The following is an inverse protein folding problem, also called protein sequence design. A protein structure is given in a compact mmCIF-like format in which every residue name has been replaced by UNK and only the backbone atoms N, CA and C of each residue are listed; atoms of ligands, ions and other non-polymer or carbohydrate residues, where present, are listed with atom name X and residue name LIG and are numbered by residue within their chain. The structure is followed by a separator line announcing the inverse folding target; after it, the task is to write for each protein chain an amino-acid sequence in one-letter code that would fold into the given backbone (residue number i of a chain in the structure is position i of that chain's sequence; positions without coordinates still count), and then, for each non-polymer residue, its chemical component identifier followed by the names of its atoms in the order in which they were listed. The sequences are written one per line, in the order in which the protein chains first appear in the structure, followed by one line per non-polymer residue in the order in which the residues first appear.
data_IF_121894736013
#
_entry.id   IF_121894736013
#
_cell.length_a   1.000
_cell.length_b   1.000
_cell.length_c   1.000
_cell.angle_alpha   90.00
_cell.angle_beta   90.00
_cell.angle_gamma   90.00
#
_symmetry.space_group_name_H-M   'P 1'
#
loop_
_entity.id
_entity.type
_entity.pdbx_description
1 polymer ?
#
# COMPACT_ATOMS: atom_id res chain seq x y z
N UNK A 1 24.58 -18.32 8.77
CA UNK A 1 22.67 -17.35 8.59
C UNK A 1 22.40 -18.01 7.94
N UNK A 2 20.98 -18.69 8.50
CA UNK A 2 20.41 -19.40 8.13
C UNK A 2 19.49 -19.00 6.56
N UNK A 3 20.09 -19.26 5.32
CA UNK A 3 19.72 -18.79 3.98
C UNK A 3 18.24 -18.08 3.70
N UNK A 4 18.04 -19.03 4.52
CA UNK A 4 16.16 -18.76 4.56
C UNK A 4 15.81 -17.67 5.19
N UNK A 5 16.27 -17.10 6.68
CA UNK A 5 16.16 -15.84 6.98
C UNK A 5 16.46 -14.46 6.70
N UNK A 6 17.63 -15.04 5.61
CA UNK A 6 18.12 -13.69 4.70
C UNK A 6 17.32 -13.54 3.80
N UNK A 7 16.93 -14.40 3.20
CA UNK A 7 15.78 -14.40 1.79
C UNK A 7 14.53 -13.66 2.31
N UNK A 8 13.88 -14.04 3.75
CA UNK A 8 12.56 -13.40 4.25
C UNK A 8 12.99 -11.79 4.55
N UNK A 9 13.92 -11.43 5.10
CA UNK A 9 14.75 -10.10 5.64
C UNK A 9 14.22 -9.40 4.73
N UNK A 10 14.99 -9.88 3.02
CA UNK A 10 14.75 -9.16 1.66
C UNK A 10 14.06 -9.12 1.66
N UNK A 11 12.83 -9.44 1.32
CA UNK A 11 11.59 -10.36 0.83
C UNK A 11 10.35 -9.24 1.68
N UNK A 12 10.00 -8.87 2.89
CA UNK A 12 9.81 -8.29 3.45
C UNK A 12 10.62 -6.82 3.69
N UNK A 13 11.55 -6.29 3.41
CA UNK A 13 12.60 -5.28 3.19
C UNK A 13 11.29 -4.79 1.83
N UNK A 14 11.56 -5.86 1.09
CA UNK A 14 11.40 -5.19 -0.58
C UNK A 14 9.62 -5.05 -0.39
N UNK A 15 8.85 -5.62 0.07
CA UNK A 15 7.48 -5.53 0.18
C UNK A 15 7.50 -3.79 1.10
N UNK A 16 7.98 -3.37 2.08
CA UNK A 16 8.09 -2.28 2.69
C UNK A 16 8.63 -1.21 1.58
N UNK A 17 9.44 -1.67 1.45
CA UNK A 17 9.65 -0.49 0.51
C UNK A 17 8.82 -0.34 -1.04
N UNK A 18 8.26 -1.13 -1.71
CA UNK A 18 6.82 -1.21 -2.46
C UNK A 18 6.03 -0.23 -2.11
N UNK A 19 5.79 -0.70 -0.58
CA UNK A 19 4.58 0.13 -0.25
C UNK A 19 4.72 1.70 0.13
N UNK A 20 5.96 1.99 0.64
CA UNK A 20 6.38 3.34 0.63
C UNK A 20 6.60 4.22 -0.98
N UNK A 21 7.39 3.00 -2.12
CA UNK A 21 7.37 3.67 -3.14
C UNK A 21 6.02 4.00 -3.98
N UNK A 22 4.83 3.37 -3.78
CA UNK A 22 3.82 4.17 -4.28
C UNK A 22 2.81 5.44 -3.25
N UNK A 23 3.45 5.87 -1.99
CA UNK A 23 3.19 6.95 -1.66
C UNK A 23 4.05 7.82 -2.39
N UNK A 24 5.33 7.66 -2.58
CA UNK A 24 5.77 8.64 -3.10
C UNK A 24 5.40 9.18 -4.60
N UNK A 25 5.21 7.85 -5.46
CA UNK A 25 4.54 8.16 -6.72
C UNK A 25 3.51 9.31 -6.97
N UNK A 26 2.70 8.90 -5.79
CA UNK A 26 1.03 9.56 -5.80
C UNK A 26 1.47 10.65 -5.41
N UNK A 27 2.47 11.07 -4.70
CA UNK A 27 2.66 12.38 -3.89
C UNK A 27 3.61 13.31 -5.37
N UNK A 28 4.36 12.88 -5.71
CA UNK A 28 5.10 13.09 -6.91
C UNK A 28 3.96 13.68 -8.24
N UNK A 29 2.86 12.70 -8.47
CA UNK A 29 1.97 12.81 -9.52
C UNK A 29 0.41 14.28 -8.99
N UNK A 30 0.42 14.75 -7.47
CA UNK A 30 -0.16 15.87 -6.69
C UNK A 30 -0.17 16.96 -7.73
N UNK A 31 0.12 17.67 -8.33
CA UNK A 31 0.52 18.66 -8.80
C UNK A 31 -0.13 18.78 -10.30
N UNK A 32 0.25 17.82 -10.94
CA UNK A 32 -0.23 17.40 -12.37
C UNK A 32 -1.96 16.59 -12.21
N UNK A 33 -2.07 16.22 -11.25
CA UNK A 33 -3.25 15.93 -11.41
C UNK A 33 -4.10 17.04 -11.09
N UNK A 34 -4.27 17.53 -10.21
CA UNK A 34 -4.64 19.04 -9.84
C UNK A 34 -5.04 19.70 -10.82
N UNK A 35 -3.58 19.96 -11.71
CA UNK A 35 -3.95 20.73 -13.27
C UNK A 35 -4.52 20.62 -14.14
N UNK A 36 -4.50 18.97 -14.38
CA UNK A 36 -5.25 17.88 -15.30
C UNK A 36 -6.92 18.03 -15.33
N UNK A 37 -7.52 18.09 -13.84
CA UNK A 37 -8.41 17.83 -13.01
C UNK A 37 -8.98 19.13 -12.82
N UNK A 38 -8.72 20.04 -12.74
CA UNK A 38 -9.04 21.32 -12.65
C UNK A 38 -9.76 21.09 -10.81
N UNK A 39 -9.17 20.45 -9.86
CA UNK A 39 -9.74 20.19 -8.53
C UNK A 39 -9.41 21.15 -7.27
N UNK A 40 -10.51 21.54 -6.88
CA UNK A 40 -10.15 22.25 -5.81
C UNK A 40 -9.16 21.76 -4.48
N UNK A 41 -8.05 22.47 -4.59
CA UNK A 41 -7.05 22.14 -3.02
C UNK A 41 -7.36 21.26 -1.79
N UNK A 42 -8.61 21.39 -1.47
CA UNK A 42 -9.24 21.14 -0.54
C UNK A 42 -9.63 19.40 -0.89
N UNK A 43 -10.72 19.55 -2.16
CA UNK A 43 -10.94 18.01 -2.45
C UNK A 43 -10.00 17.11 -3.01
N UNK A 44 -9.00 17.80 -3.67
CA UNK A 44 -7.87 17.05 -3.79
C UNK A 44 -6.78 16.15 -2.97
N UNK A 45 -6.66 17.01 -1.77
CA UNK A 45 -6.27 16.27 -0.67
C UNK A 45 -6.52 15.39 -0.13
N UNK A 46 -8.08 16.07 0.38
CA UNK A 46 -9.05 14.91 1.36
C UNK A 46 -9.48 13.80 0.75
N UNK A 47 -9.84 13.73 -0.43
CA UNK A 47 -10.27 12.52 -1.10
C UNK A 47 -9.49 12.07 -1.86
N UNK A 48 -8.52 12.33 -2.88
CA UNK A 48 -8.01 11.88 -3.71
C UNK A 48 -6.57 11.18 -3.10
N UNK A 49 -6.17 11.78 -2.55
CA UNK A 49 -4.95 11.75 -1.78
C UNK A 49 -5.04 10.64 -0.42
N UNK A 50 -5.98 10.56 0.09
CA UNK A 50 -6.33 10.17 1.37
C UNK A 50 -6.81 8.64 1.23
N UNK A 51 -7.48 8.65 -0.19
CA UNK A 51 -8.16 7.24 -0.25
C UNK A 51 -6.80 6.29 -0.03
N UNK A 52 -5.38 6.39 -0.90
CA UNK A 52 -4.66 5.18 -0.49
C UNK A 52 -4.46 5.48 0.93
N UNK A 53 -3.91 5.89 2.10
CA UNK A 53 -4.37 6.00 3.44
C UNK A 53 -5.50 5.38 3.90
N UNK A 54 -6.65 5.08 3.77
CA UNK A 54 -7.87 4.89 3.83
C UNK A 54 -8.03 3.16 3.28
N UNK A 55 -7.31 2.87 2.20
CA UNK A 55 -7.80 1.58 1.70
C UNK A 55 -6.41 1.15 2.68
N UNK A 56 -5.31 1.37 3.24
CA UNK A 56 -4.45 1.03 3.96
C UNK A 56 -4.64 0.42 5.85
N UNK A 57 -5.74 1.79 5.81
CA UNK A 57 -6.29 1.31 7.30
C UNK A 57 -7.18 0.37 7.14
N UNK A 58 -8.45 0.06 6.34
CA UNK A 58 -9.09 -1.07 6.22
C UNK A 58 -8.51 -2.41 6.10
N UNK A 59 -7.91 -2.37 5.02
CA UNK A 59 -6.80 -3.39 4.41
C UNK A 59 -5.89 -4.18 6.00
N UNK A 60 -5.24 -3.48 6.71
CA UNK A 60 -4.82 -3.45 7.88
C UNK A 60 -5.88 -4.09 8.82
N UNK A 61 -6.70 -3.35 8.98
CA UNK A 61 -7.99 -4.09 10.08
C UNK A 61 -8.88 -5.15 9.50
N UNK A 62 -8.81 -5.73 8.05
CA UNK A 62 -9.35 -6.73 7.66
C UNK A 62 -8.39 -8.12 7.42
N UNK A 63 -7.16 -7.37 7.54
CA UNK A 63 -5.71 -8.59 6.50
C UNK A 63 -5.55 -9.47 7.72
N UNK A 64 -6.40 -9.45 9.25
CA UNK A 64 -6.09 -10.65 9.76
C UNK A 64 -7.00 -11.99 9.41
N UNK A 65 -8.18 -11.62 9.52
CA UNK A 65 -9.53 -12.39 8.92
C UNK A 65 -8.85 -13.09 8.02
N UNK A 66 -8.61 -13.21 6.84
CA UNK A 66 -8.33 -13.94 5.57
C UNK A 66 -6.84 -14.63 6.08
N UNK A 67 -6.08 -14.00 6.56
CA UNK A 67 -4.86 -14.85 7.01
C UNK A 67 -5.15 -16.20 7.84
N UNK A 68 -5.92 -15.83 9.20
CA UNK A 68 -6.62 -16.63 9.80
C UNK A 68 -7.60 -18.21 9.33
N UNK A 69 -7.90 -17.77 8.14
CA UNK A 69 -9.27 -18.89 7.14
C UNK A 69 -8.61 -19.44 6.70
N UNK A 70 -7.78 -18.83 5.54
CA UNK A 70 -7.48 -19.28 4.22
C UNK A 70 -5.59 -19.79 4.54
N UNK A 71 -5.16 -19.03 5.37
CA UNK A 71 -3.33 -19.41 5.86
C UNK A 71 -2.58 -18.59 5.28
N UNK A 72 -1.69 -17.96 5.65
CA UNK A 72 -0.50 -17.01 5.20
C UNK A 72 -0.04 -16.75 4.06
N UNK A 73 0.08 -18.35 3.26
CA UNK A 73 0.70 -18.16 2.14
C UNK A 73 -0.71 -17.93 0.92
N UNK A 74 -2.16 -19.11 1.10
CA UNK A 74 -2.76 -18.60 0.21
C UNK A 74 -3.20 -16.88 0.51
N UNK A 75 -3.54 -16.59 1.48
CA UNK A 75 -3.69 -15.05 1.89
C UNK A 75 -2.86 -13.88 1.06
N UNK A 76 -1.71 -14.34 0.95
CA UNK A 76 -0.75 -13.70 0.33
C UNK A 76 -0.56 -13.68 -1.35
N UNK A 77 -0.75 -14.77 -2.10
CA UNK A 77 -1.39 -14.98 -3.22
C UNK A 77 -2.46 -14.56 -3.81
N UNK A 78 -3.32 -13.77 -2.69
CA UNK A 78 -4.94 -13.69 -3.28
C UNK A 78 -4.82 -11.91 -2.91
N UNK A 79 -3.70 -11.49 -1.98
CA UNK A 79 -3.97 -10.16 -2.14
C UNK A 79 -2.80 -9.31 -3.09
N UNK A 80 -1.80 -10.11 -3.81
CA UNK A 80 -0.71 -9.99 -4.34
C UNK A 80 -0.61 -10.98 -5.76
#
# INVERSE_FOLDING_TARGET
MNNRILVFSITVALAGFLFGFDTVVISGANKPLQDLWGLSPFMHGTFIMSMALWGTVLGSLMGGMPTQQLGRKKTLFWIG
#
